data_IF_984988125559
#
_entry.id   IF_984988125559
#
_cell.length_a   1.000
_cell.length_b   1.000
_cell.length_c   1.000
_cell.angle_alpha   90.00
_cell.angle_beta   90.00
_cell.angle_gamma   90.00
#
_symmetry.space_group_name_H-M   'P 1'
#
loop_
_entity.id
_entity.type
_entity.pdbx_description
1 polymer ?
#
# COMPACT_ATOMS: atom_id res chain seq x y z
N UNK A 1 -33.74 13.39 40.79
CA UNK A 1 -32.71 13.30 39.79
C UNK A 1 -32.66 12.77 38.79
N UNK A 2 -31.88 13.01 37.81
CA UNK A 2 -31.48 12.45 36.56
C UNK A 2 -30.25 11.55 37.51
N UNK A 3 -29.97 10.23 37.09
CA UNK A 3 -29.20 9.48 37.86
C UNK A 3 -27.16 9.86 37.72
N UNK A 4 -27.44 10.84 36.52
CA UNK A 4 -25.77 11.49 36.74
C UNK A 4 -26.17 13.02 36.87
N UNK A 5 -26.98 13.26 37.13
CA UNK A 5 -26.86 14.86 37.53
C UNK A 5 -25.63 15.28 38.68
N UNK A 6 -25.65 14.43 39.36
CA UNK A 6 -24.51 14.26 40.98
C UNK A 6 -23.89 13.10 40.93
N UNK A 7 -22.80 12.92 40.89
CA UNK A 7 -22.09 11.61 41.33
C UNK A 7 -21.57 11.45 42.64
N UNK A 8 -21.62 10.07 43.51
CA UNK A 8 -21.57 9.68 44.64
C UNK A 8 -20.67 8.65 44.11
N UNK A 9 -19.67 8.68 44.49
CA UNK A 9 -17.93 7.76 44.45
C UNK A 9 -18.17 7.07 45.01
N UNK A 10 -17.50 5.48 45.03
CA UNK A 10 -17.00 4.40 45.38
C UNK A 10 -15.54 4.22 44.94
N UNK A 11 -14.77 4.35 46.10
CA UNK A 11 -13.33 4.24 46.53
C UNK A 11 -13.15 3.10 46.08
N UNK A 12 -11.78 2.71 45.08
CA UNK A 12 -11.38 1.60 44.98
C UNK A 12 -11.82 1.02 43.62
N UNK A 13 -11.82 -0.49 42.96
CA UNK A 13 -12.55 -0.98 41.87
C UNK A 13 -13.87 -1.73 42.80
N UNK A 14 -14.59 -1.96 41.23
CA UNK A 14 -15.76 -2.51 41.63
C UNK A 14 -16.72 -3.19 40.73
N UNK A 15 -16.85 -4.45 41.26
CA UNK A 15 -17.25 -5.75 40.19
C UNK A 15 -18.57 -6.42 40.42
N UNK A 16 -19.19 -5.43 41.40
CA UNK A 16 -20.44 -5.83 41.76
C UNK A 16 -21.51 -4.62 42.64
N UNK A 17 -22.77 -4.60 42.59
CA UNK A 17 -23.03 -3.73 43.53
C UNK A 17 -22.68 -2.33 43.59
N UNK A 18 -22.82 -1.98 42.20
CA UNK A 18 -22.41 -0.37 42.19
C UNK A 18 -23.76 0.83 42.72
N UNK A 19 -24.83 0.32 42.39
CA UNK A 19 -25.88 0.68 41.69
C UNK A 19 -26.42 1.28 43.53
N UNK A 20 -26.16 0.36 44.60
CA UNK A 20 -26.48 0.63 45.73
C UNK A 20 -25.67 1.69 46.64
N UNK A 21 -24.48 1.54 45.97
CA UNK A 21 -23.28 2.49 46.79
C UNK A 21 -23.09 3.96 46.13
N UNK A 22 -23.14 3.69 45.35
CA UNK A 22 -23.17 5.25 44.09
C UNK A 22 -23.54 5.37 42.61
N UNK A 23 -22.64 5.89 41.63
CA UNK A 23 -22.71 6.16 40.44
C UNK A 23 -21.70 6.50 39.99
N UNK A 24 -20.44 5.97 40.30
CA UNK A 24 -19.38 6.41 39.92
C UNK A 24 -18.14 5.83 40.84
N UNK A 25 -16.62 5.52 39.85
CA UNK A 25 -15.69 4.40 40.15
C UNK A 25 -14.72 5.21 40.63
N UNK A 26 -14.05 5.25 41.46
CA UNK A 26 -12.60 5.80 41.70
C UNK A 26 -11.50 4.65 41.58
N UNK A 27 -11.64 4.13 39.95
CA UNK A 27 -10.66 2.90 40.35
C UNK A 27 -11.11 2.05 38.96
N UNK A 28 -10.90 0.85 38.90
CA UNK A 28 -11.36 0.01 38.26
C UNK A 28 -12.85 -0.46 37.83
N UNK A 29 -13.54 -0.80 36.91
CA UNK A 29 -14.78 -1.38 36.82
C UNK A 29 -15.26 -2.55 36.29
N UNK A 30 -15.75 -3.78 37.06
CA UNK A 30 -15.57 -5.01 35.96
C UNK A 30 -17.35 -5.15 35.18
N UNK A 31 -18.01 -5.12 34.47
CA UNK A 31 -19.15 -5.33 34.14
C UNK A 31 -19.26 -6.83 34.07
N UNK A 32 -19.59 -8.43 34.87
CA UNK A 32 -19.92 -9.22 34.22
C UNK A 32 -21.51 -9.58 34.84
N UNK A 33 -21.73 -10.77 34.68
CA UNK A 33 -22.94 -11.47 34.71
C UNK A 33 -24.16 -10.95 36.72
N UNK A 34 -23.27 -10.65 37.50
CA UNK A 34 -23.46 -10.13 38.21
C UNK A 34 -23.47 -8.94 38.71
N UNK A 35 -23.32 -8.05 37.72
CA UNK A 35 -23.22 -6.46 37.90
C UNK A 35 -24.52 -5.70 37.46
N UNK A 36 -25.42 -5.09 38.33
CA UNK A 36 -26.53 -3.87 38.06
C UNK A 36 -25.93 -2.76 37.73
N UNK A 37 -25.55 -2.19 36.72
CA UNK A 37 -24.85 -0.67 36.37
C UNK A 37 -25.19 -0.21 35.57
N UNK A 38 -27.27 -0.52 35.52
CA UNK A 38 -27.80 0.99 35.14
C UNK A 38 -27.49 2.07 35.50
N UNK A 39 -27.62 2.45 36.22
CA UNK A 39 -27.01 3.85 37.31
C UNK A 39 -25.59 4.12 36.84
N UNK A 40 -24.63 3.38 36.27
CA UNK A 40 -23.50 4.07 36.36
C UNK A 40 -23.08 5.03 35.23
N UNK A 41 -22.04 6.28 35.66
CA UNK A 41 -22.29 7.59 35.29
C UNK A 41 -20.84 7.41 34.67
N UNK A 42 -19.77 7.26 35.58
CA UNK A 42 -18.53 7.59 35.45
C UNK A 42 -17.08 6.48 35.83
N UNK A 43 -16.24 5.96 35.05
CA UNK A 43 -15.36 5.52 35.94
C UNK A 43 -13.81 5.92 35.77
N UNK A 44 -13.02 5.83 36.57
CA UNK A 44 -11.98 6.87 36.21
C UNK A 44 -10.67 6.29 36.04
N UNK A 45 -10.88 4.61 36.59
CA UNK A 45 -9.70 3.48 35.61
C UNK A 45 -10.41 2.95 34.80
N UNK A 46 -10.08 1.69 34.30
CA UNK A 46 -10.67 1.14 33.67
C UNK A 46 -12.02 0.34 33.52
N UNK A 47 -12.77 0.21 32.51
CA UNK A 47 -13.73 -0.36 32.41
C UNK A 47 -13.26 -1.78 31.63
N UNK A 48 -14.12 -2.63 32.08
CA UNK A 48 -13.85 -4.12 31.53
C UNK A 48 -15.56 -4.67 31.91
N UNK A 49 -15.81 -5.31 30.47
CA UNK A 49 -17.18 -5.76 30.00
C UNK A 49 -16.89 -7.92 29.87
N UNK A 50 -17.59 -8.09 30.41
CA UNK A 50 -17.23 -9.49 30.40
C UNK A 50 -18.82 -10.34 30.57
N UNK A 51 -18.85 -12.06 30.78
CA UNK A 51 -19.70 -12.87 30.96
C UNK A 51 -20.53 -12.85 29.73
N UNK A 52 -21.75 -13.40 29.60
CA UNK A 52 -22.66 -13.75 29.08
C UNK A 52 -24.02 -12.72 28.66
N UNK A 53 -24.24 -12.79 27.49
CA UNK A 53 -25.93 -11.69 27.39
C UNK A 53 -25.57 -10.69 27.06
N UNK A 54 -26.75 -9.69 27.05
CA UNK A 54 -26.59 -8.13 26.70
C UNK A 54 -25.57 -7.61 28.15
N UNK A 55 -25.30 -6.56 27.71
CA UNK A 55 -24.47 -5.78 28.81
C UNK A 55 -24.47 -4.05 28.02
N UNK A 56 -25.89 -4.00 29.02
CA UNK A 56 -26.15 -2.09 28.56
C UNK A 56 -25.89 -1.39 30.03
N UNK A 57 -25.11 -0.35 29.81
CA UNK A 57 -24.69 0.88 30.96
C UNK A 57 -25.08 2.22 30.41
N UNK A 58 -26.39 2.44 30.16
CA UNK A 58 -27.10 3.50 29.38
C UNK A 58 -26.73 5.13 30.04
N UNK A 59 -26.77 5.02 31.03
CA UNK A 59 -26.32 6.50 31.62
C UNK A 59 -24.96 6.42 31.63
N UNK A 60 -23.74 5.61 31.30
CA UNK A 60 -22.56 5.49 31.02
C UNK A 60 -21.81 6.50 30.28
N UNK A 61 -20.92 7.42 31.08
CA UNK A 61 -20.52 8.87 30.03
C UNK A 61 -19.38 9.06 29.74
N UNK A 62 -18.46 8.64 30.87
CA UNK A 62 -17.31 8.99 30.61
C UNK A 62 -16.40 7.67 31.29
N UNK A 63 -15.30 7.13 30.75
CA UNK A 63 -14.40 5.88 31.37
C UNK A 63 -12.73 6.65 31.47
N UNK A 64 -12.21 6.75 32.29
CA UNK A 64 -11.02 7.85 32.50
C UNK A 64 -9.45 6.48 32.01
N UNK A 65 -9.64 5.52 32.34
CA UNK A 65 -8.99 4.32 31.39
C UNK A 65 -9.58 3.81 30.26
N UNK A 66 -9.39 2.55 30.27
CA UNK A 66 -9.73 1.93 29.05
C UNK A 66 -11.19 1.07 29.20
N UNK A 67 -11.55 0.92 28.28
CA UNK A 67 -13.07 -0.05 27.66
C UNK A 67 -12.09 -0.79 27.09
N UNK A 68 -12.66 -1.90 27.91
CA UNK A 68 -11.96 -3.36 27.24
C UNK A 68 -13.41 -4.61 27.09
N UNK A 69 -13.95 -5.11 25.92
CA UNK A 69 -15.24 -5.73 25.51
C UNK A 69 -14.65 -7.30 25.35
N UNK A 70 -14.34 -8.24 26.44
CA UNK A 70 -13.94 -9.39 26.36
C UNK A 70 -15.14 -11.30 27.00
N UNK A 71 -15.26 -11.45 26.25
CA UNK A 71 -15.75 -12.83 26.21
C UNK A 71 -16.68 -13.18 25.48
N UNK A 72 -16.61 -14.87 25.36
CA UNK A 72 -17.30 -15.25 23.89
C UNK A 72 -18.40 -15.40 24.42
N UNK A 73 -19.58 -14.95 25.65
CA UNK A 73 -21.13 -15.32 25.58
C UNK A 73 -21.75 -13.67 25.52
N UNK A 74 -20.98 -12.61 25.21
CA UNK A 74 -21.53 -11.10 24.92
C UNK A 74 -21.86 -10.98 24.06
N UNK A 75 -23.51 -10.78 23.87
CA UNK A 75 -24.25 -10.58 22.77
C UNK A 75 -24.53 -9.49 22.27
N UNK A 76 -24.67 -8.26 23.48
CA UNK A 76 -25.10 -6.98 22.88
C UNK A 76 -23.94 -6.25 23.98
N UNK A 77 -23.39 -5.23 23.48
CA UNK A 77 -22.72 -3.91 24.51
C UNK A 77 -23.82 -2.77 23.87
N UNK A 78 -24.29 -2.00 25.38
CA UNK A 78 -24.95 -0.54 24.55
C UNK A 78 -24.51 0.56 25.60
N UNK A 79 -23.86 1.66 25.12
CA UNK A 79 -23.32 2.15 26.08
C UNK A 79 -23.75 3.90 25.13
N UNK A 80 -24.82 4.09 25.00
CA UNK A 80 -25.82 5.31 23.93
C UNK A 80 -24.83 6.51 24.33
N UNK A 81 -24.67 6.91 25.95
CA UNK A 81 -24.52 8.06 26.24
C UNK A 81 -23.05 8.19 26.64
N UNK A 82 -21.85 7.11 26.31
CA UNK A 82 -20.51 7.43 26.74
C UNK A 82 -19.83 8.54 25.18
N UNK A 83 -19.84 9.29 25.90
CA UNK A 83 -19.07 10.43 25.29
C UNK A 83 -17.05 10.35 25.23
N UNK A 84 -16.25 9.77 25.86
CA UNK A 84 -14.97 9.41 26.18
C UNK A 84 -14.27 8.43 26.67
N UNK A 85 -13.60 8.06 26.35
CA UNK A 85 -12.78 6.78 26.93
C UNK A 85 -10.98 7.23 26.88
N UNK A 86 -10.63 7.89 28.23
CA UNK A 86 -9.42 8.29 28.31
C UNK A 86 -8.17 7.43 27.44
N UNK A 87 -7.91 6.24 27.60
CA UNK A 87 -7.75 4.93 27.11
C UNK A 87 -7.85 4.48 25.54
N UNK A 88 -7.84 2.87 25.65
CA UNK A 88 -8.20 2.36 24.52
C UNK A 88 -9.37 2.00 24.49
N UNK A 89 -10.12 1.52 23.51
CA UNK A 89 -11.51 1.51 23.42
C UNK A 89 -10.80 -0.28 22.51
N UNK A 90 -11.51 -1.35 23.40
CA UNK A 90 -10.75 -2.68 22.29
C UNK A 90 -11.76 -3.23 23.09
N UNK A 91 -12.66 -3.97 21.56
CA UNK A 91 -13.91 -4.89 21.59
C UNK A 91 -13.12 -6.15 20.94
N UNK A 92 -12.91 -7.04 21.50
CA UNK A 92 -11.90 -8.42 20.71
C UNK A 92 -12.39 -9.78 20.97
N UNK A 93 -12.59 -10.58 20.29
CA UNK A 93 -12.63 -11.77 20.21
C UNK A 93 -13.67 -12.44 20.94
N UNK A 94 -15.02 -11.28 20.55
CA UNK A 94 -16.59 -11.46 21.11
C UNK A 94 -17.29 -12.10 20.02
N UNK A 95 -17.06 -13.27 19.59
CA UNK A 95 -17.98 -14.48 18.22
C UNK A 95 -19.58 -14.38 18.84
N UNK A 96 -19.82 -14.03 19.59
CA UNK A 96 -21.41 -13.81 20.17
C UNK A 96 -22.36 -12.45 19.39
N UNK A 97 -21.09 -11.62 19.75
CA UNK A 97 -21.59 -10.11 20.17
C UNK A 97 -22.00 -9.35 18.49
N UNK A 98 -23.42 -9.19 18.50
CA UNK A 98 -23.96 -9.00 17.15
C UNK A 98 -24.12 -7.36 17.26
N UNK A 99 -24.27 -6.66 18.35
CA UNK A 99 -24.51 -5.33 18.53
C UNK A 99 -23.84 -4.79 19.64
N UNK A 100 -23.16 -3.86 19.04
CA UNK A 100 -22.39 -2.71 19.46
C UNK A 100 -22.55 -1.32 19.45
N UNK A 101 -23.21 -0.63 20.27
CA UNK A 101 -23.38 0.75 20.55
C UNK A 101 -22.69 1.77 21.27
N UNK A 102 -21.82 2.23 20.49
CA UNK A 102 -21.04 3.61 20.87
C UNK A 102 -21.07 4.72 19.86
N UNK A 103 -22.19 4.92 19.82
CA UNK A 103 -22.90 5.87 19.09
C UNK A 103 -22.84 7.50 19.53
N UNK A 104 -22.47 7.76 20.74
CA UNK A 104 -22.25 8.97 21.34
C UNK A 104 -20.90 9.04 21.36
N UNK A 105 -20.08 8.09 21.03
CA UNK A 105 -18.10 7.97 21.88
C UNK A 105 -17.86 9.24 20.74
N UNK A 106 -17.13 10.44 21.52
CA UNK A 106 -16.02 11.20 20.35
C UNK A 106 -14.63 11.13 20.39
N UNK A 107 -14.69 10.63 21.73
CA UNK A 107 -12.95 10.76 21.69
C UNK A 107 -12.53 9.48 22.70
N UNK A 108 -11.46 8.65 21.84
CA UNK A 108 -10.52 7.87 22.62
C UNK A 108 -9.22 8.47 22.63
N UNK A 109 -8.58 8.13 24.06
CA UNK A 109 -7.30 8.50 23.71
C UNK A 109 -5.83 7.70 23.03
N UNK A 110 -6.28 6.57 23.08
CA UNK A 110 -5.28 5.73 22.06
C UNK A 110 -5.84 5.14 21.00
N UNK A 111 -6.37 4.16 20.99
CA UNK A 111 -7.28 3.32 19.49
C UNK A 111 -8.35 3.16 20.34
N UNK A 112 -9.33 2.62 18.86
CA UNK A 112 -10.22 2.04 18.61
C UNK A 112 -10.02 0.64 18.27
N UNK A 113 -10.22 -0.42 18.94
CA UNK A 113 -9.90 -1.84 18.14
C UNK A 113 -11.18 -2.55 18.50
N UNK A 114 -11.51 -2.63 17.02
CA UNK A 114 -12.66 -3.57 16.85
C UNK A 114 -12.66 -5.08 16.21
N UNK A 115 -12.53 -6.10 16.87
CA UNK A 115 -11.91 -7.12 15.95
C UNK A 115 -12.24 -8.27 16.59
N UNK A 116 -12.85 -9.38 15.71
CA UNK A 116 -12.98 -10.59 15.55
C UNK A 116 -14.73 -10.90 16.47
N UNK A 117 -15.52 -9.84 15.94
CA UNK A 117 -16.92 -10.00 16.54
C UNK A 117 -17.85 -10.73 15.61
N UNK A 118 -19.12 -10.78 16.00
CA UNK A 118 -20.24 -10.95 15.03
C UNK A 118 -21.26 -9.20 14.56
N UNK A 119 -20.49 -8.29 14.34
CA UNK A 119 -21.17 -7.18 14.72
C UNK A 119 -21.61 -7.17 13.03
N UNK A 120 -23.07 -6.60 13.03
CA UNK A 120 -23.59 -7.05 11.18
C UNK A 120 -23.54 -5.17 10.97
N UNK A 121 -23.17 -4.22 11.95
CA UNK A 121 -23.61 -2.79 11.68
C UNK A 121 -22.26 -2.32 12.43
N UNK A 122 -21.63 -1.34 12.68
CA UNK A 122 -20.73 -0.61 13.11
C UNK A 122 -20.88 1.08 12.69
N UNK A 123 -21.37 1.84 13.38
CA UNK A 123 -21.26 3.28 13.60
C UNK A 123 -19.87 4.27 14.76
N UNK A 124 -19.06 4.44 13.62
CA UNK A 124 -17.85 5.29 14.36
C UNK A 124 -17.78 6.52 14.00
N UNK A 125 -19.36 7.13 13.69
CA UNK A 125 -19.47 8.36 13.02
C UNK A 125 -18.59 9.80 13.75
N UNK A 126 -18.77 9.36 15.00
CA UNK A 126 -18.49 10.47 15.92
C UNK A 126 -17.04 10.12 16.91
N UNK A 127 -16.64 9.36 16.73
CA UNK A 127 -15.13 9.22 16.96
C UNK A 127 -14.09 10.00 16.49
N UNK A 128 -13.59 11.04 17.07
CA UNK A 128 -12.01 11.63 17.24
C UNK A 128 -11.22 11.17 17.50
N UNK A 129 -10.19 10.27 16.67
CA UNK A 129 -9.04 9.52 16.93
C UNK A 129 -7.94 10.91 16.75
N UNK A 130 -7.70 11.75 17.13
CA UNK A 130 -7.06 12.71 17.03
C UNK A 130 -5.49 12.67 17.45
N UNK A 131 -4.98 11.52 18.19
CA UNK A 131 -3.70 11.07 18.03
C UNK A 131 -3.80 9.38 17.87
N UNK A 132 -4.76 8.82 17.55
CA UNK A 132 -5.45 7.48 18.04
C UNK A 132 -5.45 5.95 16.78
N UNK A 133 -4.88 4.98 16.77
CA UNK A 133 -5.85 4.08 15.34
C UNK A 133 -7.11 3.84 15.57
N UNK A 134 -7.82 3.89 14.42
CA UNK A 134 -9.45 3.30 14.19
C UNK A 134 -8.71 2.03 13.28
N UNK A 135 -8.91 0.60 13.92
CA UNK A 135 -8.95 -0.86 13.73
C UNK A 135 -10.05 -1.51 13.75
N UNK A 136 -10.39 -2.01 12.52
CA UNK A 136 -11.71 -2.71 12.24
C UNK A 136 -11.51 -4.01 11.88
N UNK A 137 -11.64 -4.97 12.77
CA UNK A 137 -10.37 -6.20 11.46
C UNK A 137 -11.65 -7.69 12.00
N UNK A 138 -11.18 -8.73 11.09
CA UNK A 138 -12.30 -10.00 11.62
C UNK A 138 -13.72 -9.81 11.79
N UNK A 139 -14.31 -8.91 11.32
CA UNK A 139 -15.53 -8.87 11.40
C UNK A 139 -16.82 -9.47 10.43
N UNK A 140 -17.19 -10.95 10.20
CA UNK A 140 -17.02 -11.18 9.07
C UNK A 140 -18.42 -11.47 8.71
N UNK A 141 -19.30 -10.78 9.39
CA UNK A 141 -20.75 -10.28 8.92
C UNK A 141 -21.02 -8.75 8.88
N UNK A 142 -19.68 -8.19 8.81
CA UNK A 142 -20.27 -6.75 8.82
C UNK A 142 -20.45 -5.99 7.80
N UNK A 143 -21.56 -5.47 7.03
CA UNK A 143 -21.69 -5.48 5.85
C UNK A 143 -21.77 -3.80 5.51
N UNK A 144 -21.37 -2.81 6.46
CA UNK A 144 -21.25 -1.37 6.06
C UNK A 144 -20.48 -0.92 7.17
N UNK A 145 -19.48 0.04 7.41
CA UNK A 145 -18.80 0.59 8.10
C UNK A 145 -18.78 2.16 7.78
N UNK A 146 -19.50 2.82 9.12
CA UNK A 146 -20.15 4.32 8.91
C UNK A 146 -18.64 4.64 9.13
N UNK A 147 -17.33 5.27 8.42
CA UNK A 147 -16.44 5.69 9.27
C UNK A 147 -16.67 7.43 10.08
N UNK A 148 -15.82 7.95 11.14
CA UNK A 148 -15.93 9.13 11.67
C UNK A 148 -16.41 10.72 10.46
N UNK A 149 -16.83 10.98 10.71
CA UNK A 149 -17.00 12.30 10.90
C UNK A 149 -15.56 13.72 11.02
N UNK A 150 -14.51 13.07 11.47
CA UNK A 150 -13.15 13.68 12.07
C UNK A 150 -12.51 14.03 10.51
N UNK A 151 -11.88 15.56 10.97
CA UNK A 151 -11.28 15.87 9.83
C UNK A 151 -10.03 15.19 9.83
N UNK A 152 -9.25 14.57 10.79
CA UNK A 152 -8.26 14.02 11.08
C UNK A 152 -8.55 12.61 11.49
N UNK A 153 -7.88 11.46 10.85
CA UNK A 153 -6.99 10.54 11.91
C UNK A 153 -5.82 10.20 12.33
N UNK A 154 -5.87 10.88 13.52
CA UNK A 154 -4.30 10.89 13.81
C UNK A 154 -3.51 9.34 14.07
N UNK A 155 -3.62 8.41 13.61
CA UNK A 155 -2.78 7.21 13.42
C UNK A 155 -3.40 5.99 12.34
N UNK A 156 -3.31 5.13 12.11
CA UNK A 156 -3.96 4.02 11.20
C UNK A 156 -5.05 4.16 11.10
N UNK A 157 -5.91 4.60 10.09
CA UNK A 157 -7.03 3.73 9.52
C UNK A 157 -6.85 2.14 9.17
N UNK A 158 -7.40 1.27 9.70
CA UNK A 158 -7.49 -0.45 9.23
C UNK A 158 -8.48 -0.81 9.05
N UNK A 159 -9.36 -1.14 8.05
CA UNK A 159 -10.19 -2.01 7.76
C UNK A 159 -9.39 -2.99 7.25
N UNK A 160 -10.30 -4.31 7.60
CA UNK A 160 -9.04 -5.43 6.94
C UNK A 160 -9.98 -6.76 7.73
N UNK A 161 -10.18 -8.01 6.77
CA UNK A 161 -10.85 -9.06 7.05
C UNK A 161 -11.98 -9.50 7.25
N UNK A 162 -12.81 -7.96 6.51
CA UNK A 162 -14.33 -8.01 6.54
C UNK A 162 -14.83 -8.38 5.20
N UNK A 163 -14.90 -9.73 5.03
CA UNK A 163 -15.53 -10.25 3.74
C UNK A 163 -17.13 -10.16 3.71
N UNK A 164 -17.62 -9.60 4.42
CA UNK A 164 -19.44 -9.20 4.21
C UNK A 164 -19.18 -7.44 4.02
N UNK A 165 -18.27 -7.19 3.85
CA UNK A 165 -18.01 -5.26 3.73
C UNK A 165 -18.26 -4.96 2.31
N UNK A 166 -19.35 -4.53 1.95
CA UNK A 166 -20.05 -3.78 0.87
C UNK A 166 -19.36 -2.22 0.73
N UNK A 167 -19.03 -1.55 1.95
CA UNK A 167 -19.42 -0.31 1.53
C UNK A 167 -18.35 0.57 2.81
N UNK A 168 -17.75 1.28 2.50
CA UNK A 168 -17.37 2.58 3.71
C UNK A 168 -18.54 4.01 3.71
N UNK A 169 -18.69 4.60 4.66
CA UNK A 169 -19.53 5.84 4.18
C UNK A 169 -18.53 6.78 5.54
N UNK A 170 -19.39 7.72 4.99
CA UNK A 170 -19.75 9.12 5.76
C UNK A 170 -17.80 10.16 5.79
N UNK A 171 -17.04 9.96 5.18
CA UNK A 171 -15.98 10.43 5.14
C UNK A 171 -15.55 11.65 4.40
N UNK A 172 -16.71 12.20 4.44
CA UNK A 172 -16.39 13.51 3.18
C UNK A 172 -16.18 14.50 3.76
N UNK A 173 -15.83 14.23 4.77
CA UNK A 173 -14.88 15.20 6.15
C UNK A 173 -13.22 15.15 6.41
N UNK A 174 -13.07 13.88 6.11
CA UNK A 174 -11.49 13.51 6.35
C UNK A 174 -10.96 13.75 5.31
N UNK A 175 -9.96 14.46 6.00
CA UNK A 175 -8.81 15.54 5.09
C UNK A 175 -7.09 14.67 5.46
N UNK A 176 -7.02 14.38 6.40
CA UNK A 176 -5.74 13.36 6.96
C UNK A 176 -5.88 12.36 7.48
N UNK A 177 -4.67 11.40 7.17
CA UNK A 177 -4.86 10.52 7.99
C UNK A 177 -3.07 10.23 8.06
N UNK A 178 -2.79 11.02 9.50
CA UNK A 178 -1.34 10.78 9.78
C UNK A 178 -0.67 9.44 9.83
N UNK A 179 -0.87 7.90 9.87
CA UNK A 179 -0.07 6.95 9.79
C UNK A 179 -0.88 6.11 8.64
N UNK A 180 -1.10 4.91 8.60
CA UNK A 180 -0.65 4.36 7.51
C UNK A 180 -2.91 4.34 7.13
N UNK A 181 -3.51 4.25 6.25
CA UNK A 181 -4.34 3.82 5.38
C UNK A 181 -4.24 2.23 4.78
N UNK A 182 -4.96 0.96 6.09
CA UNK A 182 -5.07 -0.09 5.61
C UNK A 182 -6.36 -1.07 5.18
N UNK A 183 -7.08 -1.38 3.69
CA UNK A 183 -8.01 -1.83 3.02
C UNK A 183 -7.82 -3.03 2.91
N UNK A 184 -7.44 -3.95 3.50
CA UNK A 184 -6.77 -5.51 3.26
C UNK A 184 -8.03 -5.99 3.28
N UNK A 185 -8.21 -7.41 2.39
CA UNK A 185 -9.01 -8.49 2.35
C UNK A 185 -10.22 -8.34 2.49
N UNK A 186 -10.82 -7.69 1.98
CA UNK A 186 -12.44 -7.35 2.29
C UNK A 186 -13.04 -7.58 0.89
N UNK A 187 -12.88 -8.71 0.25
CA UNK A 187 -12.88 -8.81 -0.84
C UNK A 187 -14.85 -8.93 -1.34
N UNK A 188 -15.92 -8.10 -0.64
CA UNK A 188 -17.09 -7.92 -1.44
C UNK A 188 -16.77 -6.02 -1.22
N UNK A 189 -16.18 -5.59 -1.04
CA UNK A 189 -15.75 -3.49 -1.04
C UNK A 189 -15.79 -3.68 -2.64
N UNK A 190 -16.40 -2.79 -2.82
CA UNK A 190 -16.50 -3.04 -4.30
C UNK A 190 -16.01 -1.23 -5.01
N UNK A 191 -15.95 -0.14 -3.60
CA UNK A 191 -15.43 1.02 -4.03
C UNK A 191 -15.34 2.08 -2.76
N UNK A 192 -14.07 2.44 -3.36
CA UNK A 192 -13.48 3.33 -2.35
C UNK A 192 -13.56 4.84 -2.15
N UNK A 193 -14.71 5.13 -2.43
CA UNK A 193 -15.43 6.72 -3.00
C UNK A 193 -15.31 7.61 -1.54
N UNK A 194 -15.37 6.65 -0.86
CA UNK A 194 -15.21 7.32 1.07
C UNK A 194 -13.98 8.12 0.95
N UNK A 195 -12.78 7.65 0.10
CA UNK A 195 -11.43 8.61 0.55
C UNK A 195 -11.52 9.93 -0.12
N UNK A 196 -12.12 10.18 -1.33
CA UNK A 196 -12.22 11.42 -2.14
C UNK A 196 -12.00 12.57 -1.64
N UNK A 197 -12.03 13.09 -0.33
CA UNK A 197 -11.73 14.46 0.08
C UNK A 197 -10.19 14.48 1.24
N UNK A 198 -9.84 13.10 1.21
CA UNK A 198 -8.39 13.06 1.70
C UNK A 198 -7.51 13.21 0.60
N UNK A 199 -6.55 14.36 1.69
CA UNK A 199 -5.18 15.51 0.77
C UNK A 199 -4.39 14.85 1.22
N UNK A 200 -3.64 13.95 2.35
CA UNK A 200 -2.32 13.97 3.40
C UNK A 200 -2.50 12.25 3.82
N UNK A 201 -1.81 11.55 3.72
CA UNK A 201 -1.71 10.34 4.27
C UNK A 201 -0.17 10.48 4.36
N UNK A 202 -0.21 10.71 6.12
CA UNK A 202 1.33 10.66 6.64
C UNK A 202 2.05 9.15 6.64
N UNK A 203 1.51 7.92 6.85
CA UNK A 203 2.04 6.74 6.46
C UNK A 203 2.02 6.25 5.33
N UNK A 204 1.54 4.52 5.38
CA UNK A 204 1.63 4.30 4.26
C UNK A 204 0.32 3.57 3.56
N UNK A 205 -0.39 3.82 2.40
CA UNK A 205 -1.44 3.43 1.74
C UNK A 205 -1.19 1.87 1.26
N UNK A 206 -2.24 1.40 1.90
CA UNK A 206 -2.30 -0.55 0.83
C UNK A 206 -3.94 -0.28 0.77
N UNK A 207 -4.05 -0.99 -0.67
CA UNK A 207 -5.31 -1.59 -0.74
C UNK A 207 -5.03 -3.23 -1.51
N UNK A 208 -5.20 -3.91 -0.69
CA UNK A 208 -5.23 -5.30 -1.17
C UNK A 208 -5.72 -6.26 -0.71
N UNK A 209 -6.54 -7.34 -1.74
CA UNK A 209 -7.24 -8.41 -1.36
C UNK A 209 -8.37 -7.94 -2.06
N UNK A 210 -9.02 -6.86 -2.04
CA UNK A 210 -10.20 -6.49 -2.40
C UNK A 210 -11.17 -6.51 -3.35
N UNK A 211 -12.72 -6.61 -3.45
CA UNK A 211 -13.43 -6.72 -4.17
C UNK A 211 -13.73 -5.46 -5.30
N UNK A 212 -12.50 -4.37 -5.21
CA UNK A 212 -13.11 -3.04 -6.02
C UNK A 212 -12.42 -3.40 -7.57
N UNK A 213 -13.67 -2.43 -8.35
CA UNK A 213 -13.10 -2.24 -9.50
C UNK A 213 -12.28 -1.07 -10.10
N UNK A 214 -11.90 -0.31 -9.66
CA UNK A 214 -11.40 1.03 -9.51
C UNK A 214 -11.09 1.64 -8.16
N UNK A 215 -10.12 2.41 -8.10
CA UNK A 215 -9.51 3.54 -7.30
C UNK A 215 -10.08 4.80 -7.05
N UNK A 216 -10.93 4.84 -7.72
CA UNK A 216 -11.99 6.24 -7.45
C UNK A 216 -12.13 6.90 -5.99
N UNK A 217 -11.55 7.51 -5.80
CA UNK A 217 -11.21 7.71 -3.89
C UNK A 217 -9.85 8.39 -3.56
N UNK A 218 -9.18 8.32 -4.34
CA UNK A 218 -8.12 9.69 -3.69
C UNK A 218 -7.72 10.78 -4.58
N UNK A 219 -8.38 11.39 -5.42
CA UNK A 219 -8.83 12.50 -6.32
C UNK A 219 -7.83 13.40 -5.64
N UNK A 220 -7.84 13.73 -4.52
CA UNK A 220 -7.66 15.56 -3.39
C UNK A 220 -6.25 15.20 -2.96
N UNK A 221 -5.68 13.91 -3.00
CA UNK A 221 -4.59 12.87 -2.26
C UNK A 221 -3.14 13.83 -2.83
N UNK A 222 -2.47 14.47 -1.89
CA UNK A 222 -1.19 15.24 -2.94
C UNK A 222 0.26 14.62 -2.23
N UNK A 223 0.10 13.40 -1.35
CA UNK A 223 1.02 13.26 -0.95
C UNK A 223 0.93 11.64 0.07
N UNK A 224 1.74 10.72 -0.19
CA UNK A 224 2.18 9.51 0.66
C UNK A 224 3.47 9.75 1.04
N UNK A 225 3.71 10.03 2.64
CA UNK A 225 4.76 9.62 3.41
C UNK A 225 5.42 8.45 3.63
N UNK A 226 5.11 7.32 3.04
CA UNK A 226 5.57 5.99 2.76
C UNK A 226 5.15 5.52 1.71
N UNK A 227 4.13 4.09 1.70
CA UNK A 227 4.43 3.49 0.66
C UNK A 227 3.11 3.33 0.45
N UNK A 228 3.13 2.85 -1.14
CA UNK A 228 1.66 3.01 -2.32
C UNK A 228 1.83 1.34 -2.73
N UNK A 229 0.95 0.80 -1.83
CA UNK A 229 0.29 -0.66 -2.32
C UNK A 229 -0.90 -1.08 -2.60
N UNK A 230 -0.94 -1.38 -4.02
CA UNK A 230 -1.91 -1.64 -4.92
C UNK A 230 -1.74 -3.20 -5.32
N UNK A 231 -2.14 -4.42 -4.54
CA UNK A 231 -1.65 -5.55 -4.56
C UNK A 231 -3.10 -6.29 -4.60
N UNK A 232 -2.90 -7.63 -5.48
CA UNK A 232 -3.82 -8.34 -5.26
C UNK A 232 -5.16 -8.39 -5.54
N UNK A 233 -5.59 -7.38 -6.18
CA UNK A 233 -7.08 -6.68 -6.21
C UNK A 233 -7.44 -7.81 -7.65
N UNK A 234 -8.23 -8.51 -7.74
CA UNK A 234 -8.52 -9.27 -9.15
C UNK A 234 -9.53 -9.01 -9.82
N UNK A 235 -10.59 -7.74 -9.24
CA UNK A 235 -11.34 -7.22 -9.87
C UNK A 235 -11.29 -5.83 -10.25
N UNK A 236 -9.94 -5.43 -10.18
CA UNK A 236 -9.09 -3.93 -10.89
C UNK A 236 -9.21 -3.79 -12.29
N UNK A 237 -9.77 -3.25 -12.59
CA UNK A 237 -9.84 -3.01 -13.92
C UNK A 237 -8.74 -1.92 -14.14
N UNK A 238 -8.82 -0.54 -13.65
CA UNK A 238 -8.25 0.88 -13.91
C UNK A 238 -7.61 1.00 -12.43
N UNK A 239 -6.84 1.60 -12.28
CA UNK A 239 -6.21 2.91 -11.33
C UNK A 239 -6.19 4.14 -12.28
N UNK A 240 -7.14 4.72 -11.41
CA UNK A 240 -7.38 6.37 -11.54
C UNK A 240 -7.85 6.77 -9.89
N UNK A 241 -7.74 8.01 -10.54
CA UNK A 241 -8.00 8.62 -8.89
C UNK A 241 -6.70 9.60 -8.03
N UNK A 242 -5.77 9.30 -8.54
CA UNK A 242 -4.59 9.74 -7.93
C UNK A 242 -4.49 11.22 -8.92
N UNK A 243 -5.06 11.44 -9.22
CA UNK A 243 -4.60 12.97 -10.05
C UNK A 243 -3.50 13.92 -9.74
N UNK A 244 -4.01 14.49 -8.13
CA UNK A 244 -3.35 15.17 -7.10
C UNK A 244 -1.93 14.84 -6.92
N UNK A 245 -1.90 13.45 -6.95
CA UNK A 245 -0.22 13.41 -6.22
C UNK A 245 0.97 13.60 -6.75
N UNK A 246 1.57 14.19 -5.72
CA UNK A 246 3.09 14.59 -6.02
C UNK A 246 3.99 13.84 -6.24
N UNK A 247 4.23 12.94 -4.67
CA UNK A 247 4.84 12.17 -4.18
C UNK A 247 4.81 11.33 -3.06
N UNK A 248 5.30 9.77 -3.87
CA UNK A 248 5.18 8.91 -2.62
C UNK A 248 6.89 8.76 -2.00
N UNK A 249 6.71 8.55 -0.41
CA UNK A 249 8.18 8.88 -0.22
C UNK A 249 8.71 7.72 0.12
N UNK A 250 8.08 6.36 -0.10
CA UNK A 250 8.47 5.40 -0.21
C UNK A 250 8.27 4.26 -1.20
N UNK A 251 7.97 2.89 -1.53
CA UNK A 251 7.86 2.35 -2.68
C UNK A 251 6.39 2.29 -2.95
N UNK A 252 6.27 2.74 -4.29
CA UNK A 252 5.32 2.35 -4.98
C UNK A 252 5.16 0.77 -5.79
N UNK A 253 4.11 -0.01 -5.43
CA UNK A 253 3.85 -1.15 -6.06
C UNK A 253 2.41 -1.65 -6.13
N UNK A 254 2.57 -1.78 -7.39
CA UNK A 254 1.66 -2.08 -7.97
C UNK A 254 1.80 -3.47 -8.63
N UNK A 255 0.92 -4.73 -8.32
CA UNK A 255 0.98 -6.36 -7.99
C UNK A 255 -0.01 -7.38 -8.39
N UNK A 256 -0.03 -8.30 -9.04
CA UNK A 256 -1.13 -9.40 -8.75
C UNK A 256 -2.48 -8.92 -9.03
N UNK A 257 -2.61 -7.54 -9.87
CA UNK A 257 -4.24 -7.35 -9.93
C UNK A 257 -4.53 -7.89 -11.56
N UNK A 258 -4.60 -9.00 -11.47
CA UNK A 258 -5.26 -10.18 -12.74
C UNK A 258 -6.37 -9.30 -14.06
N UNK A 259 -7.03 -8.42 -13.38
CA UNK A 259 -7.90 -7.73 -14.20
C UNK A 259 -7.23 -6.43 -15.12
N UNK A 260 -6.70 -5.51 -14.34
CA UNK A 260 -5.97 -4.38 -14.66
C UNK A 260 -5.56 -4.55 -16.07
N UNK A 261 -6.30 -3.68 -16.57
CA UNK A 261 -6.20 -2.89 -18.27
C UNK A 261 -5.28 -2.07 -18.31
N UNK A 262 -5.59 -0.74 -17.36
CA UNK A 262 -4.88 0.72 -17.55
C UNK A 262 -4.53 0.65 -16.45
N UNK A 263 -3.33 1.62 -16.06
CA UNK A 263 -2.55 2.36 -14.83
C UNK A 263 -2.70 3.74 -15.72
N UNK A 264 -3.71 4.58 -15.16
CA UNK A 264 -4.00 6.13 -15.62
C UNK A 264 -2.96 6.49 -13.91
N UNK A 265 -1.81 6.86 -13.57
CA UNK A 265 -0.96 6.83 -12.73
C UNK A 265 -0.97 8.73 -12.98
N UNK A 266 -0.21 9.29 -11.63
CA UNK A 266 -0.94 10.90 -11.38
C UNK A 266 -0.06 11.52 -12.65
N UNK A 267 -0.44 11.84 -13.46
CA UNK A 267 0.42 12.99 -14.11
C UNK A 267 1.29 14.29 -13.31
N UNK A 268 1.03 14.39 -12.05
CA UNK A 268 1.68 15.48 -11.48
C UNK A 268 2.67 14.44 -10.99
N UNK A 269 3.17 13.46 -10.29
CA UNK A 269 3.89 12.76 -9.63
C UNK A 269 5.45 13.00 -10.16
N UNK A 270 6.17 13.57 -9.16
CA UNK A 270 7.43 13.79 -9.47
C UNK A 270 8.33 12.54 -9.02
N UNK A 271 8.23 12.24 -7.79
CA UNK A 271 9.65 11.60 -6.97
C UNK A 271 8.68 10.12 -6.22
N UNK A 272 9.08 9.47 -6.48
CA UNK A 272 8.99 7.98 -5.48
C UNK A 272 10.44 7.52 -5.23
N UNK A 273 10.36 7.57 -3.45
CA UNK A 273 11.34 7.53 -2.40
C UNK A 273 12.19 6.12 -2.82
N UNK A 274 11.14 5.49 -2.86
CA UNK A 274 11.85 4.05 -2.96
C UNK A 274 11.46 3.48 -3.99
N UNK A 275 11.07 2.02 -4.59
CA UNK A 275 10.96 1.29 -5.63
C UNK A 275 9.78 2.13 -6.41
N UNK A 276 9.82 1.08 -7.83
CA UNK A 276 8.60 1.28 -8.65
C UNK A 276 8.20 0.00 -9.31
N UNK A 277 7.01 -0.46 -8.81
CA UNK A 277 7.19 -2.09 -8.85
C UNK A 277 6.10 -2.34 -9.46
N UNK A 278 6.19 -2.36 -10.54
CA UNK A 278 4.44 -3.01 -11.78
C UNK A 278 4.87 -4.47 -12.03
N UNK A 279 3.93 -5.16 -11.30
CA UNK A 279 4.36 -6.81 -11.52
C UNK A 279 3.32 -7.74 -11.62
N UNK A 280 2.97 -8.59 -12.28
CA UNK A 280 2.19 -10.03 -12.37
C UNK A 280 0.92 -9.64 -12.69
N UNK A 281 0.67 -8.14 -13.59
CA UNK A 281 -0.72 -8.04 -14.15
C UNK A 281 -0.90 -8.16 -15.15
N UNK A 282 -1.44 -9.40 -16.04
CA UNK A 282 -1.12 -10.00 -16.93
C UNK A 282 -1.95 -9.35 -18.27
N UNK A 283 -3.48 -8.84 -17.33
CA UNK A 283 -3.63 -7.76 -18.49
C UNK A 283 -3.58 -6.64 -19.15
N UNK A 284 -2.45 -6.28 -18.15
CA UNK A 284 -1.87 -4.74 -18.41
C UNK A 284 -1.46 -4.18 -19.34
N UNK A 285 -1.87 -3.26 -20.37
CA UNK A 285 -1.79 -2.83 -22.03
C UNK A 285 -0.71 -1.75 -21.89
N UNK A 286 -0.37 -1.16 -21.34
CA UNK A 286 -0.17 0.39 -20.92
C UNK A 286 0.00 0.99 -19.33
N UNK A 287 1.53 1.44 -19.46
CA UNK A 287 1.81 2.24 -18.19
C UNK A 287 1.92 3.42 -18.96
N UNK A 288 1.02 4.56 -18.39
CA UNK A 288 0.90 6.15 -18.41
C UNK A 288 0.48 6.90 -17.22
N UNK A 289 0.63 8.01 -17.07
CA UNK A 289 0.82 8.92 -16.06
C UNK A 289 2.07 9.57 -15.58
N UNK A 290 3.09 8.46 -15.57
CA UNK A 290 4.53 8.69 -14.94
C UNK A 290 5.05 10.14 -16.15
N UNK A 291 4.96 10.53 -16.69
CA UNK A 291 5.47 11.78 -17.52
C UNK A 291 6.06 13.06 -16.88
N UNK A 292 5.87 12.90 -15.65
CA UNK A 292 6.23 14.22 -15.00
C UNK A 292 7.52 13.41 -13.98
N UNK A 293 7.54 11.95 -14.03
CA UNK A 293 8.23 11.51 -12.70
C UNK A 293 9.79 11.34 -13.29
N UNK A 294 10.46 12.08 -12.27
CA UNK A 294 11.55 12.76 -12.52
C UNK A 294 12.71 11.98 -11.84
N UNK A 295 12.40 11.34 -10.59
CA UNK A 295 13.21 10.57 -9.51
C UNK A 295 12.12 9.03 -8.99
N UNK A 296 13.46 8.30 -8.98
CA UNK A 296 12.94 6.81 -8.43
C UNK A 296 14.23 7.03 -7.39
N UNK A 297 14.34 6.55 -6.08
CA UNK A 297 15.33 6.43 -4.96
C UNK A 297 15.72 5.00 -5.42
N UNK A 298 15.22 4.32 -5.40
CA UNK A 298 15.05 2.68 -5.25
C UNK A 298 14.98 2.14 -7.10
N UNK A 299 14.55 0.87 -7.31
CA UNK A 299 14.50 0.58 -8.38
C UNK A 299 13.38 0.54 -9.65
N UNK A 300 13.26 0.50 -10.67
CA UNK A 300 11.95 0.45 -11.10
C UNK A 300 12.03 -0.76 -11.55
N UNK A 301 10.99 -1.56 -11.37
CA UNK A 301 11.06 -3.16 -11.70
C UNK A 301 9.57 -3.43 -12.75
N UNK A 302 9.86 -4.05 -13.86
CA UNK A 302 8.21 -4.28 -14.96
C UNK A 302 8.71 -5.70 -15.01
N UNK A 303 7.57 -6.38 -14.38
CA UNK A 303 7.51 -8.25 -14.92
C UNK A 303 6.24 -8.47 -15.27
N UNK A 304 6.67 -9.81 -15.53
CA UNK A 304 5.22 -10.83 -16.15
C UNK A 304 3.64 -9.57 -16.74
N UNK A 305 4.37 -8.63 -17.47
CA UNK A 305 3.34 -8.03 -18.01
C UNK A 305 2.85 -8.82 -19.34
N UNK A 306 1.76 -9.40 -19.29
CA UNK A 306 1.46 -10.90 -20.41
C UNK A 306 0.99 -9.76 -21.51
N UNK A 307 0.55 -8.84 -21.83
CA UNK A 307 0.36 -7.98 -22.52
C UNK A 307 0.60 -6.45 -23.01
N UNK A 308 1.57 -6.17 -22.28
CA UNK A 308 2.44 -5.12 -22.13
C UNK A 308 3.50 -4.89 -23.89
N UNK A 309 2.88 -4.02 -24.25
CA UNK A 309 3.52 -3.97 -25.69
C UNK A 309 4.49 -2.83 -25.89
N UNK A 310 4.58 -1.62 -24.91
CA UNK A 310 5.47 -0.75 -24.79
C UNK A 310 5.59 -0.16 -23.62
N UNK A 311 6.91 0.17 -23.53
CA UNK A 311 7.31 1.46 -22.05
C UNK A 311 7.66 2.80 -22.98
N UNK A 312 7.18 3.83 -22.18
CA UNK A 312 6.98 4.92 -22.82
C UNK A 312 6.88 6.15 -21.81
N UNK A 313 6.69 5.99 -20.45
CA UNK A 313 5.91 7.03 -19.46
C UNK A 313 7.05 7.91 -19.19
N UNK A 314 8.43 7.26 -19.17
CA UNK A 314 9.07 7.96 -17.68
C UNK A 314 10.29 8.94 -18.33
N UNK A 315 9.52 9.93 -19.61
CA UNK A 315 10.13 10.34 -20.43
C UNK A 315 11.58 11.98 -19.42
N UNK A 316 10.53 11.98 -18.49
CA UNK A 316 11.43 12.73 -17.29
C UNK A 316 12.35 12.59 -16.49
N UNK A 317 12.49 10.98 -16.32
CA UNK A 317 13.09 10.31 -15.56
C UNK A 317 15.12 10.62 -15.29
N UNK A 318 15.21 11.30 -14.37
CA UNK A 318 16.50 11.31 -14.45
C UNK A 318 17.21 10.57 -13.89
N UNK A 319 16.88 9.74 -13.27
CA UNK A 319 17.21 9.38 -11.46
C UNK A 319 17.32 7.76 -11.20
N UNK A 320 17.48 6.93 -11.29
CA UNK A 320 16.71 5.54 -10.78
C UNK A 320 18.08 4.91 -10.21
N UNK A 321 17.79 3.83 -8.95
CA UNK A 321 18.61 2.65 -8.40
C UNK A 321 18.81 2.17 -9.96
N UNK A 322 18.09 1.29 -10.26
CA UNK A 322 18.12 0.15 -11.34
C UNK A 322 16.51 -0.24 -12.15
N UNK A 323 16.95 -0.43 -13.73
CA UNK A 323 15.78 -0.75 -14.32
C UNK A 323 16.16 -1.92 -14.40
N UNK A 324 15.31 -2.74 -14.06
CA UNK A 324 14.48 -4.45 -14.03
C UNK A 324 13.57 -4.20 -15.31
N UNK A 325 13.65 -5.31 -16.68
CA UNK A 325 12.28 -5.28 -17.20
C UNK A 325 12.46 -6.90 -17.75
N UNK A 326 11.40 -7.64 -17.08
CA UNK A 326 11.62 -9.41 -17.42
C UNK A 326 10.22 -9.56 -17.33
N UNK A 327 9.94 -11.08 -18.14
CA UNK A 327 8.85 -12.17 -18.65
C UNK A 327 8.30 -10.92 -19.22
N UNK A 328 7.83 -10.65 -19.91
CA UNK A 328 7.34 -9.23 -20.70
C UNK A 328 6.94 -9.86 -22.66
N UNK A 329 6.19 -10.74 -22.72
CA UNK A 329 6.58 -11.94 -23.86
C UNK A 329 5.70 -10.90 -25.22
N UNK A 330 5.52 -10.18 -24.94
CA UNK A 330 4.95 -9.39 -26.12
C UNK A 330 5.02 -7.47 -25.93
N UNK A 331 6.45 -7.53 -24.76
CA UNK A 331 6.78 -6.32 -24.82
C UNK A 331 7.42 -5.88 -26.45
N UNK A 332 7.27 -4.63 -27.12
CA UNK A 332 8.48 -4.88 -28.61
C UNK A 332 9.19 -3.31 -28.73
N UNK A 333 9.27 -2.33 -27.48
CA UNK A 333 9.74 -1.55 -27.38
C UNK A 333 9.71 -0.90 -26.03
N UNK A 334 10.68 -0.45 -25.98
CA UNK A 334 11.05 0.65 -24.80
C UNK A 334 11.48 1.93 -24.97
N UNK A 335 11.28 2.84 -24.62
CA UNK A 335 10.99 4.49 -25.16
C UNK A 335 11.25 4.90 -23.92
N UNK A 336 11.06 6.20 -23.63
CA UNK A 336 11.25 7.64 -22.88
C UNK A 336 12.02 7.23 -21.79
N UNK A 337 13.28 6.98 -21.37
CA UNK A 337 14.43 7.04 -20.88
C UNK A 337 15.57 8.18 -21.02
N UNK A 338 15.18 8.35 -21.87
CA UNK A 338 16.42 9.73 -22.83
C UNK A 338 16.45 10.82 -22.40
N UNK A 339 16.05 11.18 -20.91
CA UNK A 339 16.49 12.28 -19.44
C UNK A 339 17.71 11.40 -18.51
N UNK A 340 17.39 10.11 -18.84
CA UNK A 340 18.30 9.61 -17.84
C UNK A 340 20.00 9.68 -17.61
N UNK A 341 19.73 10.41 -16.56
CA UNK A 341 22.05 10.89 -16.29
C UNK A 341 22.40 9.28 -15.10
N UNK A 342 21.32 8.95 -14.15
CA UNK A 342 22.21 8.38 -13.22
C UNK A 342 21.35 6.78 -13.10
N UNK A 343 21.52 5.82 -13.43
CA UNK A 343 21.23 4.72 -12.93
C UNK A 343 22.12 3.76 -12.81
N UNK A 344 21.76 2.55 -12.33
CA UNK A 344 22.86 1.98 -11.27
C UNK A 344 22.45 0.57 -12.18
N UNK A 345 21.93 0.60 -12.80
CA UNK A 345 21.83 -0.93 -13.70
C UNK A 345 20.72 -0.88 -14.61
N UNK A 346 21.03 -1.38 -15.84
CA UNK A 346 19.82 -1.97 -16.70
C UNK A 346 19.71 -3.16 -16.99
N UNK A 347 18.57 -3.91 -17.22
CA UNK A 347 18.45 -5.68 -17.23
C UNK A 347 16.75 -5.65 -17.95
N UNK A 348 17.28 -6.13 -19.43
CA UNK A 348 16.07 -6.65 -19.80
C UNK A 348 16.15 -8.23 -20.13
N UNK A 349 15.12 -9.15 -19.54
CA UNK A 349 15.53 -10.45 -19.42
C UNK A 349 14.40 -11.25 -19.39
N UNK A 350 14.62 -11.99 -20.49
CA UNK A 350 13.33 -12.82 -21.02
C UNK A 350 11.71 -11.76 -21.45
N UNK A 351 12.52 -10.95 -22.51
CA UNK A 351 11.72 -10.57 -23.30
C UNK A 351 11.70 -10.28 -24.53
N UNK A 352 11.38 -11.75 -25.71
CA UNK A 352 11.67 -12.14 -26.92
C UNK A 352 11.23 -11.08 -27.55
N UNK A 353 10.14 -10.57 -27.54
CA UNK A 353 9.34 -9.67 -28.83
C UNK A 353 9.94 -8.44 -29.02
N UNK A 354 11.03 -7.69 -27.67
CA UNK A 354 11.79 -6.66 -27.53
C UNK A 354 13.01 -5.92 -28.49
N UNK A 355 12.00 -5.32 -29.31
CA UNK A 355 13.32 -5.00 -30.35
C UNK A 355 13.74 -3.67 -30.47
N UNK A 356 13.32 -2.58 -29.93
CA UNK A 356 13.97 -1.40 -29.79
C UNK A 356 13.97 -1.20 -28.19
N UNK A 357 15.38 -0.95 -28.04
CA UNK A 357 15.90 -1.03 -26.75
C UNK A 357 15.64 1.12 -26.64
N UNK A 358 15.94 1.22 -25.14
CA UNK A 358 16.06 2.76 -24.91
C UNK A 358 17.48 3.47 -25.49
N UNK A 359 16.72 4.52 -25.75
CA UNK A 359 17.95 5.79 -26.20
C UNK A 359 18.45 6.62 -25.22
N UNK A 360 19.72 6.29 -24.69
CA UNK A 360 20.08 6.92 -22.99
C UNK A 360 21.05 8.13 -23.61
N UNK A 361 20.53 8.80 -24.02
CA UNK A 361 21.38 9.97 -25.07
C UNK A 361 21.81 10.63 -23.50
N UNK A 362 21.41 10.95 -22.57
CA UNK A 362 22.33 11.64 -21.32
C UNK A 362 23.04 11.33 -20.37
N UNK A 363 22.68 9.23 -20.34
CA UNK A 363 23.67 8.77 -19.20
C UNK A 363 24.87 8.09 -19.95
N UNK A 364 25.96 8.83 -19.02
CA UNK A 364 27.29 8.70 -19.47
C UNK A 364 27.82 7.79 -19.01
N UNK A 365 27.62 6.92 -17.51
CA UNK A 365 27.90 6.43 -16.75
C UNK A 365 27.10 5.57 -16.13
N UNK A 366 26.81 4.07 -15.82
CA UNK A 366 25.85 3.40 -15.09
C UNK A 366 26.64 1.89 -14.75
N UNK A 367 25.66 1.88 -13.92
CA UNK A 367 26.14 -0.22 -13.29
C UNK A 367 25.85 -1.14 -14.64
N UNK A 368 25.36 -2.08 -13.65
CA UNK A 368 25.13 -3.20 -14.52
C UNK A 368 24.35 -3.10 -15.84
N UNK A 369 24.43 -3.73 -16.98
CA UNK A 369 23.77 -4.10 -18.16
C UNK A 369 23.83 -5.33 -18.52
N UNK A 370 22.65 -5.61 -18.66
CA UNK A 370 22.07 -7.37 -18.76
C UNK A 370 21.16 -7.09 -19.74
N UNK A 371 21.43 -8.03 -20.99
CA UNK A 371 20.45 -8.09 -22.47
C UNK A 371 20.42 -9.55 -22.35
N UNK A 372 19.70 -10.20 -21.92
CA UNK A 372 19.36 -11.64 -21.82
C UNK A 372 17.79 -11.88 -22.51
N UNK A 373 18.09 -12.70 -23.74
CA UNK A 373 16.40 -13.25 -24.05
C UNK A 373 15.50 -12.41 -24.84
N UNK A 374 16.59 -11.30 -25.54
CA UNK A 374 15.53 -9.85 -25.91
C UNK A 374 15.39 -10.35 -27.45
N UNK A 375 14.67 -9.68 -28.31
CA UNK A 375 14.24 -9.47 -29.50
C UNK A 375 15.02 -8.64 -30.22
N UNK A 376 16.10 -7.82 -29.99
CA UNK A 376 16.73 -6.91 -30.12
C UNK A 376 17.88 -7.22 -30.95
N UNK A 377 17.52 -6.92 -32.65
CA UNK A 377 18.74 -6.92 -33.44
C UNK A 377 20.41 -6.08 -33.25
N UNK A 378 19.92 -5.03 -32.57
CA UNK A 378 21.49 -4.13 -32.46
C UNK A 378 20.91 -3.76 -30.91
N UNK A 379 22.09 -3.55 -30.21
CA UNK A 379 21.92 -2.68 -29.34
C UNK A 379 22.27 -0.97 -29.30
N UNK A 380 21.42 -0.68 -30.08
CA UNK A 380 21.29 0.81 -30.33
C UNK A 380 20.87 1.41 -28.86
N UNK A 381 20.83 2.97 -28.89
CA UNK A 381 20.78 3.43 -27.76
C UNK A 381 21.53 3.47 -26.72
N UNK A 382 22.96 3.12 -26.73
CA UNK A 382 23.86 3.04 -25.55
C UNK A 382 25.42 4.25 -25.98
N UNK A 383 24.90 4.63 -27.54
CA UNK A 383 26.57 5.51 -27.84
C UNK A 383 26.50 6.46 -26.59
N UNK A 384 26.42 7.22 -25.76
CA UNK A 384 26.57 8.49 -24.90
C UNK A 384 27.10 7.50 -23.79
N UNK A 385 26.81 6.51 -23.37
CA UNK A 385 27.81 5.53 -22.27
C UNK A 385 29.25 4.89 -22.51
N UNK A 386 29.96 6.01 -21.49
CA UNK A 386 31.83 5.60 -21.34
C UNK A 386 32.33 4.91 -20.66
N UNK A 387 31.19 4.45 -19.35
CA UNK A 387 31.69 3.58 -18.16
C UNK A 387 30.27 3.05 -17.73
N UNK A 388 31.09 1.68 -17.53
CA UNK A 388 29.81 0.30 -16.71
C UNK A 388 30.54 -0.06 -15.55
N UNK A 389 29.81 0.77 -14.47
CA UNK A 389 30.82 0.02 -12.97
C UNK A 389 29.76 -0.97 -12.23
N UNK A 390 29.92 -2.13 -13.66
CA UNK A 390 29.72 -3.53 -13.40
C UNK A 390 29.94 -4.37 -14.13
N UNK A 391 29.15 -5.62 -14.45
CA UNK A 391 29.02 -6.48 -15.61
C UNK A 391 28.33 -5.60 -16.76
N UNK A 392 28.71 -6.50 -18.00
CA UNK A 392 28.14 -6.78 -19.12
C UNK A 392 27.69 -8.07 -19.12
N UNK A 393 26.63 -8.34 -19.43
CA UNK A 393 25.87 -9.61 -19.77
C UNK A 393 24.77 -9.61 -21.09
N UNK A 394 25.20 -10.14 -21.83
CA UNK A 394 24.68 -10.04 -23.48
C UNK A 394 24.51 -11.73 -23.69
N UNK A 395 23.11 -12.19 -23.26
CA UNK A 395 23.28 -13.88 -23.55
C UNK A 395 21.69 -14.22 -24.09
N UNK A 396 21.64 -15.02 -25.10
CA UNK A 396 21.05 -15.57 -25.28
C UNK A 396 19.58 -14.74 -26.55
N UNK A 397 20.20 -13.92 -26.86
CA UNK A 397 19.31 -13.00 -28.09
C UNK A 397 19.20 -13.74 -29.61
N UNK A 398 18.81 -14.36 -30.02
CA UNK A 398 18.37 -14.64 -30.91
C UNK A 398 18.70 -13.79 -32.47
N UNK A 399 18.34 -12.87 -32.04
CA UNK A 399 18.12 -11.81 -33.57
C UNK A 399 19.33 -10.76 -33.31
N UNK A 400 20.29 -10.93 -32.41
CA UNK A 400 21.21 -9.97 -32.08
C UNK A 400 22.35 -10.16 -33.39
N UNK A 401 22.54 -8.94 -34.26
CA UNK A 401 23.75 -9.11 -35.15
C UNK A 401 24.61 -8.17 -35.06
N UNK A 402 24.36 -7.37 -34.38
CA UNK A 402 25.71 -7.18 -33.96
C UNK A 402 25.65 -5.77 -32.24
N UNK A 403 26.82 -5.79 -32.07
CA UNK A 403 26.94 -5.27 -30.42
C UNK A 403 27.92 -3.66 -30.60
N UNK A 404 27.57 -3.02 -31.96
CA UNK A 404 28.01 -1.75 -32.32
C UNK A 404 27.75 -0.61 -31.41
N UNK A 405 26.31 -0.61 -31.07
CA UNK A 405 25.85 0.56 -29.84
C UNK A 405 26.56 0.47 -28.30
N UNK A 406 27.74 -0.46 -28.05
CA UNK A 406 28.80 -0.56 -27.17
C UNK A 406 29.79 -0.18 -27.34
N UNK A 407 30.33 0.59 -29.15
CA UNK A 407 31.82 0.73 -28.99
C UNK A 407 32.08 2.40 -28.37
N UNK A 408 31.66 3.13 -28.01
CA UNK A 408 31.59 4.10 -27.26
C UNK A 408 32.08 3.75 -25.90
N UNK A 409 31.97 2.57 -25.22
CA UNK A 409 32.53 2.19 -24.11
C UNK A 409 33.76 2.39 -23.73
N UNK A 410 34.19 3.01 -23.01
CA UNK A 410 35.97 2.89 -22.62
C UNK A 410 35.97 2.11 -21.12
N UNK A 411 35.39 1.75 -20.43
CA UNK A 411 35.98 1.02 -19.19
C UNK A 411 34.29 0.17 -18.83
N UNK A 412 34.86 -1.26 -18.87
CA UNK A 412 33.96 -2.14 -17.66
C UNK A 412 34.41 -2.59 -16.54
N UNK A 413 34.01 -2.51 -15.52
CA UNK A 413 34.78 -2.56 -14.24
C UNK A 413 34.78 -4.06 -13.50
N UNK A 414 33.29 -4.74 -14.23
CA UNK A 414 32.83 -5.85 -13.48
C UNK A 414 32.96 -7.46 -15.03
N UNK A 415 32.69 -8.05 -15.51
CA UNK A 415 32.49 -9.32 -15.94
C UNK A 415 32.40 -8.80 -17.56
N UNK A 416 32.90 -9.13 -18.48
CA UNK A 416 32.29 -9.01 -20.09
C UNK A 416 31.65 -10.81 -20.49
N UNK A 417 30.15 -10.80 -20.12
CA UNK A 417 29.99 -12.27 -21.00
C UNK A 417 28.99 -11.78 -22.17
N UNK A 418 29.44 -12.45 -23.40
CA UNK A 418 28.73 -12.35 -24.61
C UNK A 418 28.32 -13.63 -25.15
N UNK A 419 27.42 -14.58 -24.85
CA UNK A 419 27.51 -15.82 -24.86
C UNK A 419 25.82 -16.26 -25.67
N UNK A 420 25.83 -17.33 -25.95
CA UNK A 420 24.40 -17.66 -26.64
C UNK A 420 23.44 -16.63 -27.97
N UNK A 421 24.68 -16.10 -28.59
CA UNK A 421 23.73 -15.00 -29.60
C UNK A 421 24.00 -15.25 -30.68
N UNK A 422 23.32 -16.70 -31.49
CA UNK A 422 23.23 -17.26 -32.43
C UNK A 422 23.81 -16.02 -33.89
N UNK A 423 22.77 -15.47 -34.03
CA UNK A 423 23.36 -14.35 -35.19
C UNK A 423 24.43 -13.15 -34.61
N UNK A 424 25.18 -12.75 -33.83
CA UNK A 424 26.18 -12.09 -33.57
C UNK A 424 27.64 -12.51 -34.18
N UNK A 425 28.15 -12.10 -35.14
CA UNK A 425 29.35 -12.70 -34.90
C UNK A 425 30.55 -12.47 -34.53
N UNK A 426 31.06 -13.75 -34.02
CA UNK A 426 31.83 -13.61 -32.75
C UNK A 426 33.41 -12.80 -32.91
N UNK A 427 33.07 -12.69 -34.21
CA UNK A 427 34.47 -11.79 -34.58
C UNK A 427 33.61 -9.81 -33.80
N UNK A 428 32.71 -9.68 -33.75
CA UNK A 428 32.13 -8.36 -33.17
C UNK A 428 32.67 -8.08 -31.95
N UNK A 429 31.79 -9.40 -31.16
CA UNK A 429 31.66 -9.87 -29.74
C UNK A 429 33.62 -9.51 -28.92
N UNK A 430 34.43 -10.21 -29.84
CA UNK A 430 35.86 -10.03 -29.65
C UNK A 430 36.64 -8.43 -29.88
N UNK A 431 36.06 -8.35 -31.16
CA UNK A 431 36.34 -6.36 -31.37
C UNK A 431 36.41 -6.06 -30.01
N UNK A 432 34.83 -6.28 -29.66
CA UNK A 432 34.56 -5.51 -28.62
C UNK A 432 34.87 -5.36 -27.42
N UNK A 433 35.58 -6.54 -27.73
CA UNK A 433 36.36 -6.97 -25.82
C UNK A 433 37.90 -6.32 -25.52
N UNK A 434 38.24 -6.23 -27.13
CA UNK A 434 39.63 -5.99 -27.55
C UNK A 434 39.28 -4.12 -27.40
N UNK A 435 38.42 -3.16 -27.65
CA UNK A 435 38.38 -2.21 -27.78
C UNK A 435 38.41 -1.20 -25.80
N UNK A 436 37.65 -1.94 -24.61
CA UNK A 436 37.14 -1.96 -23.61
C UNK A 436 38.14 -2.55 -22.91
N UNK A 437 38.32 -1.54 -21.80
CA UNK A 437 39.07 -1.60 -20.74
C UNK A 437 38.40 -2.18 -19.54
N UNK A 438 38.21 -4.13 -20.10
CA UNK A 438 37.29 -4.87 -19.09
C UNK A 438 37.80 -5.41 -17.79
N UNK A 439 37.86 -4.87 -16.49
CA UNK A 439 38.59 -5.28 -15.51
C UNK A 439 38.13 -6.33 -14.87
N UNK A 440 37.35 -7.06 -15.08
CA UNK A 440 36.57 -8.75 -14.72
C UNK A 440 37.23 -10.00 -15.47
N UNK A 441 36.15 -11.23 -15.50
CA UNK A 441 36.77 -12.07 -16.35
C UNK A 441 35.80 -11.95 -18.26
N UNK A 442 36.16 -12.57 -19.27
CA UNK A 442 35.85 -12.44 -20.59
C UNK A 442 35.21 -13.43 -20.70
N UNK A 443 34.18 -14.32 -20.95
CA UNK A 443 33.51 -15.01 -21.55
C UNK A 443 32.88 -14.78 -22.59
N UNK A 444 33.32 -15.27 -24.37
CA UNK A 444 32.84 -15.00 -25.39
C UNK A 444 32.79 -16.27 -26.18
N UNK A 445 31.46 -17.37 -25.91
CA UNK A 445 31.36 -18.35 -26.44
C UNK A 445 29.58 -18.60 -26.96
N UNK A 446 29.24 -19.79 -28.18
CA UNK A 446 27.42 -19.54 -28.36
C UNK A 446 27.68 -18.70 -28.85
N UNK A 447 28.49 -17.57 -29.78
CA UNK A 447 27.97 -16.33 -30.79
C UNK A 447 27.91 -17.55 -31.92
N UNK A 448 27.54 -16.49 -33.55
CA UNK A 448 27.51 -17.11 -34.51
C UNK A 448 28.59 -16.83 -34.99
N UNK A 449 29.17 -17.33 -36.10
CA UNK A 449 30.53 -17.49 -37.32
C UNK A 449 30.66 -16.13 -37.48
#
# INVERSE_FOLDING_TARGET
>A
PAPCDTLTWIEGDASSDVCSRGNAVRGDATLDDAADLACLCEVEGDLRITGSGGRDAAELRAVGGSLLVEGAGVTRVALPALASVGGAVRVTGNGALTELDLSALESAGAEVEISGNALTALDVTRIATDSGHLRITDETALDAVDLARADTIGGTLEVSRLPALVVLRNTDTLRTITGDLLVEEDGALALLGAFAGVTSIGGSVRVRATGITNLDGFNDLTAIGADLTVADNLSLLEIAGFEALLTIGGTLDVSGNTALARLLAPAALTAIGGDAVFAADPNLLLITGFESLTTVGGDLTVAALDRLTTISAFRELTTVGSILVTSDPVLASVTGFGALETCGGLAFVVTPALVTLPELAALTEMGDLEIDGTGAAHLDGFDAVRQIDGYVRIESNPALTSVVGLIGVDTITGALTITDNPALPTAQATDLAASVDVQGPTDISGNGP
#
